data_IF_592440480292
#
_entry.id   IF_592440480292
#
_cell.length_a   1.000
_cell.length_b   1.000
_cell.length_c   1.000
_cell.angle_alpha   90.00
_cell.angle_beta   90.00
_cell.angle_gamma   90.00
#
_symmetry.space_group_name_H-M   'P 1'
#
loop_
_entity.id
_entity.type
_entity.pdbx_description
1 polymer ?
#
# COMPACT_ATOMS: atom_id res chain seq x y z
N UNK A 1 -7.62 0.43 54.40
CA UNK A 1 -6.57 1.26 54.87
C UNK A 1 -4.95 0.79 54.42
N UNK A 2 -4.63 1.56 53.74
CA UNK A 2 -3.11 1.62 53.77
C UNK A 2 -2.60 3.10 53.57
N UNK A 3 -1.88 3.46 54.43
CA UNK A 3 -1.52 4.90 54.48
C UNK A 3 -0.93 5.77 53.56
N UNK A 4 -1.59 6.78 54.12
CA UNK A 4 -1.12 8.08 53.71
C UNK A 4 0.06 8.50 54.07
N UNK A 5 1.36 8.10 52.83
CA UNK A 5 2.62 9.03 53.51
C UNK A 5 2.76 10.05 52.99
N UNK A 6 2.93 11.16 53.81
CA UNK A 6 2.61 12.40 53.89
C UNK A 6 4.22 12.39 53.43
N UNK A 7 5.11 12.79 52.56
CA UNK A 7 6.25 13.14 51.92
C UNK A 7 5.64 15.13 51.77
N UNK A 8 7.02 15.26 52.53
CA UNK A 8 6.65 16.70 52.50
C UNK A 8 6.66 17.56 51.42
N UNK A 9 6.23 18.83 51.58
CA UNK A 9 6.67 19.84 51.01
C UNK A 9 7.87 20.46 50.91
N UNK A 10 8.43 19.83 49.91
CA UNK A 10 10.30 19.99 49.36
C UNK A 10 9.90 20.13 47.95
N UNK A 11 9.97 21.90 48.00
CA UNK A 11 9.81 23.05 46.50
C UNK A 11 10.27 21.65 45.34
N UNK A 12 9.10 21.32 44.58
CA UNK A 12 9.42 20.26 43.27
C UNK A 12 9.90 21.72 42.35
N UNK A 13 11.10 21.01 42.05
CA UNK A 13 11.81 21.88 40.93
C UNK A 13 11.36 21.93 39.51
N UNK A 14 10.32 22.87 39.23
CA UNK A 14 9.90 22.77 37.96
C UNK A 14 10.38 22.12 36.97
N UNK A 15 11.57 22.01 36.99
CA UNK A 15 12.48 21.04 35.97
C UNK A 15 12.34 19.86 36.11
N UNK A 16 12.41 19.06 37.10
CA UNK A 16 11.56 17.90 37.39
C UNK A 16 10.52 17.70 37.00
N UNK A 17 9.38 18.53 37.53
CA UNK A 17 8.10 18.03 37.16
C UNK A 17 8.12 18.31 35.28
N UNK A 18 8.74 19.52 34.63
CA UNK A 18 8.58 19.10 33.21
C UNK A 18 9.46 17.65 32.66
N UNK A 19 10.17 17.50 33.35
CA UNK A 19 11.17 16.12 32.68
C UNK A 19 9.80 14.89 33.09
N UNK A 20 9.62 14.44 34.42
CA UNK A 20 8.35 14.29 34.02
C UNK A 20 7.62 13.91 33.72
N UNK A 21 6.81 14.76 33.24
CA UNK A 21 5.41 15.01 31.90
C UNK A 21 6.26 14.40 31.01
N UNK A 22 7.34 15.18 30.80
CA UNK A 22 8.02 14.75 28.85
C UNK A 22 7.83 13.48 29.20
N UNK A 23 8.51 12.30 30.39
CA UNK A 23 8.54 11.05 30.12
C UNK A 23 6.98 10.19 30.41
N UNK A 24 5.87 10.87 30.34
CA UNK A 24 4.67 10.45 30.33
C UNK A 24 4.51 10.26 29.63
N UNK A 25 4.40 11.50 28.36
CA UNK A 25 4.25 11.72 26.81
C UNK A 25 4.91 11.09 26.16
N UNK A 26 5.67 10.40 26.19
CA UNK A 26 6.76 9.31 25.29
C UNK A 26 6.04 9.46 23.85
N UNK A 27 5.16 9.07 23.43
CA UNK A 27 4.16 9.18 22.45
C UNK A 27 3.95 10.59 21.45
N UNK A 28 4.32 11.42 22.27
CA UNK A 28 4.61 12.78 21.51
C UNK A 28 5.80 13.04 21.60
N UNK A 29 6.11 13.27 19.79
CA UNK A 29 7.97 13.87 19.90
C UNK A 29 7.64 15.18 20.33
N UNK A 30 8.02 15.54 21.53
CA UNK A 30 8.48 16.55 21.97
C UNK A 30 10.10 16.98 21.36
N UNK A 31 10.20 18.09 21.18
CA UNK A 31 11.60 18.30 20.45
C UNK A 31 12.44 18.66 21.91
N UNK A 32 13.23 18.00 21.75
CA UNK A 32 14.38 18.44 23.09
C UNK A 32 14.85 19.50 23.35
N UNK A 33 15.89 19.93 22.00
CA UNK A 33 16.36 21.20 22.34
C UNK A 33 15.84 22.75 22.61
N UNK A 34 14.96 22.93 21.73
CA UNK A 34 13.85 23.63 22.67
C UNK A 34 13.42 23.69 24.01
N UNK A 35 13.20 22.32 24.48
CA UNK A 35 12.85 22.24 25.54
C UNK A 35 13.91 22.66 26.97
N UNK A 36 15.20 22.26 26.50
CA UNK A 36 16.39 22.67 27.37
C UNK A 36 16.51 23.97 27.73
N UNK A 37 16.16 24.96 26.93
CA UNK A 37 16.07 26.29 26.96
C UNK A 37 15.06 26.80 27.77
N UNK A 38 13.91 26.45 27.56
CA UNK A 38 12.66 26.91 28.55
C UNK A 38 12.63 26.29 29.70
N UNK A 39 13.51 24.74 29.99
CA UNK A 39 13.51 23.84 31.21
C UNK A 39 14.62 24.91 31.77
N UNK A 40 15.60 25.53 31.38
CA UNK A 40 16.84 26.30 32.16
C UNK A 40 16.11 27.46 32.51
N UNK A 41 15.37 28.20 31.97
CA UNK A 41 14.72 29.94 31.97
C UNK A 41 13.34 29.76 32.94
N UNK A 42 12.51 28.81 33.15
CA UNK A 42 11.43 28.33 34.21
C UNK A 42 11.79 28.90 34.85
N UNK A 43 10.91 29.59 35.84
CA UNK A 43 10.76 29.77 37.34
C UNK A 43 9.32 29.69 37.92
N UNK A 44 8.49 29.30 37.07
CA UNK A 44 7.32 28.88 37.60
C UNK A 44 6.63 28.31 38.33
N UNK A 45 5.66 28.14 39.43
CA UNK A 45 5.08 26.76 40.01
C UNK A 45 5.37 25.77 39.60
N UNK A 46 5.40 24.14 39.53
CA UNK A 46 4.71 23.49 38.90
C UNK A 46 2.77 23.43 38.79
N UNK A 47 2.31 24.29 39.98
CA UNK A 47 0.72 24.18 39.47
C UNK A 47 0.61 25.56 38.61
N UNK A 48 0.86 26.39 38.69
CA UNK A 48 1.10 27.58 37.65
C UNK A 48 1.56 26.82 35.98
N UNK A 49 2.61 26.06 36.28
CA UNK A 49 2.37 25.45 35.17
C UNK A 49 1.80 24.68 34.29
N UNK A 50 0.92 23.68 35.26
CA UNK A 50 0.30 22.72 35.05
C UNK A 50 -1.09 22.81 34.51
N UNK A 51 -1.63 24.46 35.29
CA UNK A 51 -2.62 25.09 34.90
C UNK A 51 -2.96 25.71 33.47
N UNK A 52 -1.80 26.16 33.10
CA UNK A 52 -1.40 26.93 31.55
C UNK A 52 -1.39 25.51 30.79
N UNK A 53 -0.52 24.37 30.95
CA UNK A 53 -0.63 23.43 30.34
C UNK A 53 -1.79 23.12 29.73
N UNK A 54 -3.07 22.49 30.59
CA UNK A 54 -4.29 22.10 30.96
C UNK A 54 -4.97 23.21 29.98
N UNK A 55 -4.84 24.41 29.86
CA UNK A 55 -5.43 25.25 28.90
C UNK A 55 -5.37 25.50 27.57
N UNK A 56 -3.46 25.14 27.58
CA UNK A 56 -3.18 24.80 25.99
C UNK A 56 -3.76 23.51 25.50
N UNK A 57 -3.99 22.56 25.96
CA UNK A 57 -3.70 21.42 25.90
C UNK A 57 -5.42 20.77 25.72
N UNK A 58 -6.45 22.03 26.21
CA UNK A 58 -7.77 22.08 25.74
C UNK A 58 -8.35 22.79 24.92
N UNK A 59 -6.88 23.84 24.42
CA UNK A 59 -7.69 24.99 23.27
C UNK A 59 -6.98 23.77 21.74
N UNK A 60 -5.77 23.63 21.93
CA UNK A 60 -5.26 22.54 21.30
C UNK A 60 -6.33 21.76 20.50
N UNK A 61 -7.29 20.93 21.73
CA UNK A 61 -7.96 19.86 21.46
C UNK A 61 -8.89 20.30 20.45
N UNK A 62 -9.64 21.71 21.25
CA UNK A 62 -10.53 22.23 20.18
C UNK A 62 -10.58 23.01 19.26
N UNK A 63 -9.08 23.53 18.77
CA UNK A 63 -8.59 23.80 17.65
C UNK A 63 -8.82 22.85 16.16
N UNK A 64 -7.98 21.26 17.43
CA UNK A 64 -7.95 20.29 15.58
C UNK A 64 -9.77 19.95 15.53
N UNK A 65 -10.24 19.79 16.96
CA UNK A 65 -11.52 19.44 16.01
C UNK A 65 -12.47 20.06 15.96
N UNK A 66 -12.46 21.75 15.91
CA UNK A 66 -13.18 22.18 14.81
C UNK A 66 -12.37 22.09 13.52
N UNK A 67 -11.07 22.10 13.24
CA UNK A 67 -10.38 21.74 12.03
C UNK A 67 -11.27 20.07 11.41
N UNK A 68 -10.73 19.18 12.11
CA UNK A 68 -11.58 17.99 11.44
C UNK A 68 -12.69 18.13 10.73
N UNK A 69 -13.88 19.13 12.31
CA UNK A 69 -15.11 19.34 11.66
C UNK A 69 -15.41 20.38 10.31
N UNK A 70 -14.45 21.08 10.15
CA UNK A 70 -15.00 22.09 8.93
C UNK A 70 -13.88 20.98 7.80
N UNK A 71 -13.62 20.40 7.81
CA UNK A 71 -13.61 18.74 6.78
C UNK A 71 -14.65 18.47 6.53
N UNK A 72 -15.99 18.71 7.00
CA UNK A 72 -17.13 18.16 6.56
C UNK A 72 -17.43 16.71 6.69
N UNK A 73 -18.58 16.00 6.35
CA UNK A 73 -18.71 15.20 5.62
C UNK A 73 -18.56 14.75 4.68
N UNK A 74 -17.41 13.52 4.72
CA UNK A 74 -16.43 12.95 3.71
C UNK A 74 -16.88 12.34 2.76
N UNK A 75 -18.45 11.60 3.08
CA UNK A 75 -19.52 11.65 1.98
C UNK A 75 -20.10 12.55 1.34
N UNK A 76 -20.12 13.61 1.64
CA UNK A 76 -20.66 14.86 1.41
C UNK A 76 -19.53 15.09 0.12
N UNK A 77 -18.08 15.24 0.66
CA UNK A 77 -17.12 15.68 -0.22
C UNK A 77 -16.91 14.85 -1.44
N UNK A 78 -17.17 13.65 -0.81
CA UNK A 78 -16.86 12.52 -2.06
C UNK A 78 -17.83 12.66 -3.43
N UNK A 79 -18.90 13.11 -2.45
CA UNK A 79 -20.59 13.57 -3.67
C UNK A 79 -20.18 14.77 -4.50
N UNK A 80 -19.30 15.41 -3.85
CA UNK A 80 -19.85 17.05 -4.50
C UNK A 80 -18.05 16.92 -5.94
N UNK A 81 -17.21 15.75 -5.56
CA UNK A 81 -16.16 16.24 -6.60
C UNK A 81 -16.97 15.72 -8.25
N UNK A 82 -16.17 16.50 -9.11
CA UNK A 82 -16.72 16.54 -10.45
C UNK A 82 -16.84 15.09 -11.19
N UNK A 83 -16.61 13.92 -10.34
CA UNK A 83 -15.95 12.73 -10.79
C UNK A 83 -16.52 11.96 -10.07
N UNK A 84 -17.10 10.53 -10.21
CA UNK A 84 -17.22 9.61 -9.28
C UNK A 84 -15.84 8.94 -8.90
N UNK A 85 -15.30 9.39 -7.66
CA UNK A 85 -13.91 8.72 -7.10
C UNK A 85 -13.93 6.75 -7.01
N UNK A 86 -15.17 6.28 -6.40
CA UNK A 86 -15.41 4.98 -6.75
C UNK A 86 -15.57 4.78 -8.06
N UNK A 87 -15.73 5.32 -9.12
CA UNK A 87 -15.27 4.84 -10.49
C UNK A 87 -14.15 4.91 -10.81
N UNK A 88 -13.79 5.53 -10.48
CA UNK A 88 -12.15 5.96 -10.73
C UNK A 88 -11.02 4.44 -10.15
N UNK A 89 -11.37 4.52 -8.69
CA UNK A 89 -10.26 3.56 -8.04
C UNK A 89 -10.91 2.55 -8.95
N UNK A 90 -12.49 2.24 -9.23
CA UNK A 90 -12.89 0.97 -9.55
C UNK A 90 -11.88 0.50 -10.83
N UNK A 91 -12.28 1.87 -11.92
CA UNK A 91 -11.19 1.77 -13.21
C UNK A 91 -9.63 1.73 -13.07
N UNK A 92 -8.93 1.82 -11.97
CA UNK A 92 -7.82 1.86 -11.41
C UNK A 92 -7.29 0.69 -11.87
N UNK A 93 -8.60 -0.21 -10.28
CA UNK A 93 -7.63 -1.70 -9.89
C UNK A 93 -8.48 -2.59 -10.88
N UNK A 94 -9.66 -2.23 -11.59
CA UNK A 94 -9.95 -3.66 -12.84
C UNK A 94 -8.76 -3.22 -13.85
N UNK A 95 -8.34 -2.05 -14.11
CA UNK A 95 -7.48 -2.08 -15.36
C UNK A 95 -7.84 -1.86 -16.47
N UNK A 96 -7.08 -2.60 -17.43
CA UNK A 96 -7.79 -2.60 -19.23
C UNK A 96 -8.43 -3.57 -19.99
N UNK A 97 -9.05 -4.16 -18.90
CA UNK A 97 -9.53 -5.45 -19.13
C UNK A 97 -8.68 -6.30 -19.64
N UNK A 98 -7.74 -6.31 -20.41
CA UNK A 98 -6.83 -7.32 -21.19
C UNK A 98 -6.13 -8.24 -20.29
N UNK A 99 -6.19 -9.47 -21.31
CA UNK A 99 -5.28 -10.71 -20.16
C UNK A 99 -4.28 -11.28 -20.96
N UNK A 100 -3.41 -11.69 -20.62
CA UNK A 100 -2.29 -12.35 -21.39
C UNK A 100 -2.97 -13.28 -22.02
N UNK A 101 -2.20 -13.17 -23.42
CA UNK A 101 -2.24 -14.21 -24.52
C UNK A 101 -2.55 -15.91 -24.36
N UNK A 102 -1.56 -15.91 -23.15
CA UNK A 102 -0.88 -17.24 -22.51
C UNK A 102 -1.60 -18.05 -21.61
N UNK A 103 -1.66 -17.30 -20.35
CA UNK A 103 -1.92 -17.83 -19.22
C UNK A 103 -3.50 -17.44 -18.87
N UNK A 104 -3.84 -16.18 -19.54
CA UNK A 104 -4.98 -15.26 -19.03
C UNK A 104 -4.80 -14.35 -17.73
N UNK A 105 -3.57 -14.31 -17.42
CA UNK A 105 -3.76 -13.08 -16.41
C UNK A 105 -3.87 -11.75 -16.76
N UNK A 106 -4.61 -10.78 -16.14
CA UNK A 106 -4.84 -10.06 -16.19
C UNK A 106 -3.52 -8.65 -16.19
N UNK A 107 -3.95 -7.97 -17.10
CA UNK A 107 -2.89 -6.53 -17.41
C UNK A 107 -3.13 -5.85 -16.15
N UNK A 108 -1.38 -5.61 -15.47
CA UNK A 108 -0.92 -5.23 -14.47
C UNK A 108 -1.11 -3.63 -14.98
N UNK A 109 -0.52 -2.75 -16.20
CA UNK A 109 -0.44 -1.58 -16.57
C UNK A 109 -1.43 -1.13 -16.35
N UNK A 110 -1.49 0.07 -15.58
CA UNK A 110 -2.37 0.78 -14.55
C UNK A 110 -2.88 1.87 -15.42
N UNK A 111 -4.56 1.86 -14.87
CA UNK A 111 -5.65 2.77 -15.49
C UNK A 111 -5.92 1.85 -17.24
N UNK A 112 -6.13 3.20 -18.02
CA UNK A 112 -6.91 2.72 -19.26
C UNK A 112 -5.77 2.99 -20.33
N UNK A 113 -5.00 3.83 -20.09
CA UNK A 113 -4.16 4.76 -20.64
C UNK A 113 -2.52 3.96 -20.95
N UNK A 114 -2.37 3.01 -21.95
CA UNK A 114 -1.29 2.44 -21.93
C UNK A 114 -1.24 1.56 -23.58
N UNK A 115 0.15 1.52 -23.81
CA UNK A 115 0.56 1.20 -25.39
C UNK A 115 0.81 -0.65 -25.02
N UNK A 116 1.52 -0.77 -24.02
CA UNK A 116 1.80 -2.07 -23.81
C UNK A 116 1.11 -2.83 -22.46
N UNK A 117 1.20 -3.72 -22.83
CA UNK A 117 0.61 -5.02 -21.57
C UNK A 117 1.45 -5.88 -20.87
N UNK A 118 1.50 -5.78 -19.45
CA UNK A 118 2.53 -6.39 -19.19
C UNK A 118 1.58 -7.14 -17.86
N UNK A 119 2.18 -8.03 -17.04
CA UNK A 119 1.95 -8.60 -15.64
C UNK A 119 3.51 -8.83 -15.17
N UNK A 120 3.37 -8.86 -14.12
CA UNK A 120 4.71 -9.51 -12.97
C UNK A 120 4.83 -10.43 -12.59
N UNK A 121 3.32 -11.12 -12.65
CA UNK A 121 3.06 -12.58 -11.60
C UNK A 121 2.35 -13.51 -13.33
N UNK A 122 2.73 -14.58 -13.67
CA UNK A 122 2.45 -15.41 -14.30
C UNK A 122 1.68 -16.30 -13.77
N UNK A 123 1.00 -16.92 -14.30
CA UNK A 123 -0.05 -18.17 -13.64
C UNK A 123 -0.18 -19.42 -15.01
N UNK A 124 -0.01 -20.83 -14.42
CA UNK A 124 0.43 -21.83 -15.34
C UNK A 124 -0.31 -21.63 -16.47
N UNK A 125 0.03 -21.58 -17.84
CA UNK A 125 -0.80 -21.54 -19.08
C UNK A 125 -1.89 -22.72 -18.65
N UNK A 126 -2.24 -23.72 -18.44
CA UNK A 126 -3.38 -24.29 -18.37
C UNK A 126 -4.37 -23.51 -18.00
N UNK A 127 -4.33 -22.70 -17.13
CA UNK A 127 -5.16 -21.71 -16.69
C UNK A 127 -5.87 -21.11 -17.89
N UNK A 128 -5.18 -20.64 -18.90
CA UNK A 128 -5.72 -20.16 -19.70
C UNK A 128 -6.00 -21.38 -20.73
N UNK A 129 -6.62 -22.08 -20.92
CA UNK A 129 -6.41 -23.53 -21.87
C UNK A 129 -5.63 -24.01 -22.67
N UNK A 130 -4.10 -23.42 -21.74
CA UNK A 130 -3.52 -24.27 -22.86
C UNK A 130 -3.15 -25.99 -22.43
N UNK A 131 -2.78 -26.65 -23.80
CA UNK A 131 -2.43 -28.04 -23.18
C UNK A 131 -1.71 -28.67 -24.13
N UNK A 132 -0.66 -29.37 -23.94
CA UNK A 132 0.33 -30.39 -24.81
C UNK A 132 -0.75 -30.81 -25.84
N UNK A 133 -1.02 -30.72 -27.06
CA UNK A 133 -1.60 -31.62 -28.06
C UNK A 133 -1.68 -33.09 -28.35
N UNK A 134 -0.46 -33.40 -28.08
CA UNK A 134 -0.22 -35.35 -27.87
C UNK A 134 -1.26 -35.61 -26.74
N UNK A 135 -0.95 -34.92 -25.52
CA UNK A 135 -1.04 -35.99 -24.17
C UNK A 135 -2.83 -35.24 -23.98
N UNK A 136 -3.25 -34.09 -24.29
CA UNK A 136 -4.00 -33.31 -24.43
C UNK A 136 -3.81 -32.70 -22.38
N UNK A 137 -2.75 -33.09 -21.90
CA UNK A 137 -2.46 -32.54 -20.66
C UNK A 137 -2.82 -30.98 -20.78
N UNK A 138 -2.69 -30.47 -19.38
CA UNK A 138 -2.77 -28.99 -19.16
C UNK A 138 -0.90 -28.27 -18.81
N UNK A 139 -1.15 -27.46 -19.63
CA UNK A 139 0.52 -26.87 -18.99
C UNK A 139 0.59 -26.54 -17.85
N UNK A 140 1.76 -26.87 -16.71
CA UNK A 140 1.75 -26.02 -15.75
C UNK A 140 2.49 -25.40 -15.65
N UNK A 141 3.89 -24.97 -16.62
CA UNK A 141 4.50 -23.98 -16.79
C UNK A 141 3.60 -22.57 -16.80
N UNK A 142 4.61 -21.78 -16.23
CA UNK A 142 4.41 -19.90 -16.17
C UNK A 142 4.54 -19.59 -17.90
N UNK A 143 4.31 -18.89 -18.55
CA UNK A 143 4.49 -18.47 -19.84
C UNK A 143 5.89 -17.70 -20.12
N UNK A 144 6.05 -17.00 -18.88
CA UNK A 144 7.85 -16.69 -18.81
C UNK A 144 8.85 -17.56 -19.68
N UNK A 145 8.57 -18.95 -18.57
CA UNK A 145 9.58 -20.18 -19.15
C UNK A 145 9.56 -20.42 -20.32
N UNK A 146 8.00 -20.57 -20.82
CA UNK A 146 7.84 -20.71 -22.38
C UNK A 146 8.63 -20.18 -23.47
N UNK A 147 8.22 -18.89 -23.20
CA UNK A 147 9.12 -17.68 -24.16
C UNK A 147 10.21 -17.71 -23.94
N UNK A 148 11.43 -17.97 -22.86
CA UNK A 148 12.74 -18.30 -22.41
C UNK A 148 13.00 -19.98 -23.22
N UNK A 149 12.39 -20.42 -23.54
CA UNK A 149 12.68 -21.43 -24.14
C UNK A 149 12.25 -21.57 -25.40
N UNK A 150 13.03 -23.07 -26.14
CA UNK A 150 12.92 -23.35 -27.58
C UNK A 150 11.44 -23.81 -27.80
N UNK A 151 10.31 -23.81 -27.03
CA UNK A 151 9.11 -24.34 -27.15
C UNK A 151 8.18 -23.36 -28.41
N UNK A 152 7.36 -24.45 -28.70
CA UNK A 152 6.34 -23.28 -29.71
C UNK A 152 4.59 -23.26 -28.93
N UNK A 153 4.14 -22.70 -29.56
CA UNK A 153 2.45 -22.35 -29.59
C UNK A 153 2.10 -22.41 -30.77
N UNK A 154 1.11 -23.05 -30.56
CA UNK A 154 -0.25 -22.72 -31.71
C UNK A 154 -1.39 -21.72 -31.53
N UNK A 155 -2.21 -20.88 -31.79
CA UNK A 155 -3.40 -20.20 -31.17
C UNK A 155 -4.29 -19.62 -32.98
N UNK A 156 -5.50 -19.48 -32.61
CA UNK A 156 -6.40 -18.42 -33.49
C UNK A 156 -5.70 -17.92 -34.23
N UNK A 157 -4.96 -17.01 -33.45
CA UNK A 157 -4.09 -16.11 -34.74
C UNK A 157 -2.63 -16.94 -35.57
N UNK A 158 -2.60 -17.37 -34.96
CA UNK A 158 -1.21 -18.24 -35.62
C UNK A 158 -1.99 -19.18 -37.02
N UNK A 159 -3.60 -19.32 -36.94
CA UNK A 159 -4.30 -20.09 -37.84
C UNK A 159 -3.71 -21.82 -37.64
N UNK A 160 -3.45 -21.66 -36.41
CA UNK A 160 -2.82 -23.15 -35.89
C UNK A 160 -1.60 -23.68 -35.90
N UNK A 161 -1.10 -22.79 -36.74
CA UNK A 161 0.40 -23.09 -37.19
C UNK A 161 1.29 -23.10 -35.78
N UNK A 162 2.74 -23.70 -35.99
CA UNK A 162 3.55 -23.74 -34.83
C UNK A 162 4.59 -22.34 -34.83
N UNK A 163 4.55 -21.82 -33.94
CA UNK A 163 5.03 -20.44 -33.62
C UNK A 163 6.30 -20.61 -32.41
N UNK A 164 7.26 -20.02 -32.46
CA UNK A 164 8.35 -20.11 -31.71
C UNK A 164 7.66 -19.25 -30.37
N UNK A 165 7.93 -19.62 -29.11
CA UNK A 165 7.63 -18.48 -28.19
C UNK A 165 8.27 -17.43 -27.89
N UNK A 166 9.62 -17.70 -28.17
CA UNK A 166 10.52 -16.58 -28.17
C UNK A 166 9.99 -15.10 -29.22
N UNK A 167 9.17 -15.32 -29.99
CA UNK A 167 9.03 -14.85 -31.32
C UNK A 167 7.55 -14.23 -30.91
N UNK A 168 6.79 -14.75 -29.97
CA UNK A 168 5.50 -14.19 -29.53
C UNK A 168 4.88 -12.67 -30.15
N UNK A 169 6.10 -12.04 -30.25
CA UNK A 169 5.40 -10.43 -30.41
C UNK A 169 5.30 -10.31 -31.95
N UNK A 170 5.41 -11.29 -32.31
CA UNK A 170 5.10 -11.48 -33.79
C UNK A 170 3.59 -11.29 -34.59
N UNK A 171 3.45 -12.04 -33.32
CA UNK A 171 1.79 -12.27 -33.36
C UNK A 171 0.82 -11.48 -31.95
N UNK A 172 2.06 -10.96 -30.78
CA UNK A 172 0.86 -10.10 -29.88
C UNK A 172 1.92 -9.24 -29.48
N UNK A 173 1.87 -8.01 -30.53
CA UNK A 173 3.06 -7.08 -30.16
C UNK A 173 3.00 -6.42 -29.28
N UNK A 174 1.71 -5.96 -28.86
CA UNK A 174 0.97 -5.35 -27.59
C UNK A 174 1.56 -5.53 -25.84
N UNK A 175 2.21 -7.03 -26.22
CA UNK A 175 2.12 -7.84 -24.79
C UNK A 175 3.93 -7.64 -24.25
N UNK A 176 4.34 -7.52 -23.21
CA UNK A 176 5.43 -7.92 -22.71
C UNK A 176 5.78 -8.97 -22.04
N UNK A 177 6.20 -10.41 -22.10
CA UNK A 177 6.15 -11.11 -21.05
C UNK A 177 7.54 -11.59 -21.21
N UNK A 178 8.39 -11.23 -20.07
CA UNK A 178 9.60 -11.57 -19.87
C UNK A 178 10.09 -12.68 -19.44
N UNK A 179 11.18 -13.53 -20.69
CA UNK A 179 11.65 -14.68 -20.40
C UNK A 179 12.26 -14.55 -19.02
N UNK A 180 11.96 -15.82 -18.23
CA UNK A 180 12.25 -16.15 -16.96
C UNK A 180 12.31 -17.33 -16.45
N UNK A 181 13.78 -18.30 -16.46
CA UNK A 181 14.18 -19.64 -15.90
C UNK A 181 13.74 -20.01 -14.86
N UNK A 182 13.88 -18.88 -13.83
CA UNK A 182 14.06 -18.97 -12.50
C UNK A 182 12.42 -18.68 -12.18
N UNK A 183 11.23 -18.57 -12.72
CA UNK A 183 9.99 -18.24 -12.33
C UNK A 183 9.34 -19.45 -12.40
N UNK A 184 8.75 -20.64 -11.13
CA UNK A 184 8.27 -21.12 -10.96
C UNK A 184 6.68 -20.94 -10.66
N UNK A 185 5.59 -21.88 -11.14
CA UNK A 185 4.02 -21.84 -10.70
C UNK A 185 4.12 -22.21 -9.42
N UNK A 186 3.95 -20.69 -8.64
CA UNK A 186 3.91 -20.77 -6.86
C UNK A 186 2.46 -21.36 -6.85
N UNK A 187 2.23 -22.47 -5.70
CA UNK A 187 1.36 -23.33 -5.60
C UNK A 187 -0.37 -21.89 -5.01
N UNK A 188 0.05 -20.73 -5.30
CA UNK A 188 -1.06 -19.97 -4.88
C UNK A 188 -1.98 -19.79 -5.74
N UNK A 189 -1.70 -19.91 -7.31
CA UNK A 189 -2.84 -19.71 -8.02
C UNK A 189 -3.96 -20.48 -7.74
N UNK A 190 -3.70 -21.73 -6.86
CA UNK A 190 -4.99 -22.96 -6.90
C UNK A 190 -5.55 -21.81 -5.44
N UNK A 191 -5.51 -21.09 -5.04
CA UNK A 191 -5.89 -20.24 -4.00
C UNK A 191 -6.71 -19.02 -4.55
N UNK A 192 -6.83 -18.70 -5.85
CA UNK A 192 -7.61 -17.24 -6.14
C UNK A 192 -8.48 -17.59 -7.60
#
# INVERSE_FOLDING_TARGET
MKERQKRGEEDRNIQQFIQDICSDLQELIIPKDPLEVVLALNTAKPEDFSQCLKVLVDEMEQSITAEFQKGGDVRARLTSLPFQPQKELFNRVFGCGRQCPFCKTPCEAGGKYHTEHFASIHRPEGTGGCRFVDSSILMCEVCCTSVASERKFKSSKTKWEYHPYKDYHSIYPDWRIQPDTSIQASAYWKYV
#
